data_IF_226583096333
#
_entry.id   IF_226583096333
#
_cell.length_a   1.000
_cell.length_b   1.000
_cell.length_c   1.000
_cell.angle_alpha   90.00
_cell.angle_beta   90.00
_cell.angle_gamma   90.00
#
_symmetry.space_group_name_H-M   'P 1'
#
loop_
_entity.id
_entity.type
_entity.pdbx_description
1 polymer ?
#
# COMPACT_ATOMS: atom_id res chain seq x y z
N UNK A 1 13.88 4.01 -29.36
CA UNK A 1 13.82 3.60 -30.95
C UNK A 1 15.10 3.74 -31.74
N UNK A 2 15.20 2.68 -32.74
CA UNK A 2 16.86 2.89 -33.39
C UNK A 2 16.84 3.26 -34.58
N UNK A 3 17.84 4.04 -34.87
CA UNK A 3 17.62 4.78 -35.95
C UNK A 3 19.49 4.34 -36.63
N UNK A 4 19.43 4.11 -38.14
CA UNK A 4 20.51 4.17 -39.07
C UNK A 4 21.43 4.94 -38.77
N UNK A 5 22.91 5.50 -39.25
CA UNK A 5 23.38 6.66 -39.34
C UNK A 5 23.22 7.70 -40.43
N UNK A 6 22.10 7.08 -41.27
CA UNK A 6 21.22 8.22 -42.38
C UNK A 6 20.16 8.68 -41.34
N UNK A 7 19.53 8.43 -40.55
CA UNK A 7 18.18 8.38 -39.74
C UNK A 7 17.34 8.09 -40.14
N UNK A 8 17.40 6.84 -40.87
CA UNK A 8 16.07 5.98 -40.88
C UNK A 8 15.75 5.14 -39.39
N UNK A 9 14.14 5.18 -39.44
CA UNK A 9 13.76 4.36 -38.34
C UNK A 9 14.03 3.10 -38.87
N UNK A 10 14.51 2.18 -37.70
CA UNK A 10 14.69 0.83 -37.58
C UNK A 10 13.24 0.01 -37.26
N UNK A 11 12.86 -1.18 -38.10
CA UNK A 11 11.26 -1.72 -37.57
C UNK A 11 11.82 -2.89 -36.37
N UNK A 12 11.21 -2.07 -34.92
CA UNK A 12 11.09 -3.24 -33.79
C UNK A 12 10.72 -4.79 -33.70
N UNK A 13 11.31 -5.77 -33.47
CA UNK A 13 10.80 -7.23 -33.90
C UNK A 13 11.27 -7.80 -32.32
N UNK A 14 10.10 -8.62 -31.66
CA UNK A 14 10.33 -9.82 -30.27
C UNK A 14 10.99 -10.81 -30.91
N UNK A 15 12.26 -10.71 -30.36
CA UNK A 15 13.32 -12.26 -30.42
C UNK A 15 12.90 -13.07 -29.16
N UNK A 16 12.64 -14.30 -29.57
CA UNK A 16 12.65 -15.11 -28.62
C UNK A 16 10.71 -15.43 -27.72
N UNK A 17 10.23 -14.33 -28.19
CA UNK A 17 9.39 -13.57 -27.70
C UNK A 17 9.42 -12.57 -26.24
N UNK A 18 10.72 -12.44 -25.80
CA UNK A 18 10.78 -11.41 -24.90
C UNK A 18 12.39 -10.49 -24.91
N UNK A 19 13.14 -10.79 -26.15
CA UNK A 19 14.29 -10.19 -25.99
C UNK A 19 13.62 -9.28 -27.43
N UNK A 20 13.98 -7.16 -27.00
CA UNK A 20 13.99 -6.36 -28.00
C UNK A 20 15.40 -6.59 -29.33
N UNK A 21 14.57 -6.72 -30.33
CA UNK A 21 15.42 -6.65 -31.76
C UNK A 21 15.14 -5.30 -32.70
N UNK A 22 15.57 -5.36 -33.43
CA UNK A 22 15.45 -4.41 -34.83
C UNK A 22 15.69 -5.13 -36.35
N UNK A 23 15.22 -5.30 -37.05
CA UNK A 23 15.42 -5.20 -38.34
C UNK A 23 16.47 -4.38 -39.19
N UNK A 24 17.37 -4.83 -39.73
CA UNK A 24 18.63 -4.19 -40.25
C UNK A 24 18.50 -4.37 -41.75
N UNK A 25 18.52 -2.84 -42.57
CA UNK A 25 18.89 -3.53 -44.45
C UNK A 25 19.72 -3.92 -44.91
N UNK A 26 20.18 -4.82 -45.59
CA UNK A 26 21.24 -5.29 -46.44
C UNK A 26 22.00 -4.07 -47.24
N UNK A 27 22.98 -3.44 -46.86
CA UNK A 27 24.09 -2.98 -46.82
C UNK A 27 24.14 -1.53 -46.35
N UNK A 28 23.64 -1.82 -44.59
CA UNK A 28 23.73 -1.03 -43.71
C UNK A 28 25.05 -0.60 -43.12
N UNK A 29 25.88 0.22 -43.58
CA UNK A 29 26.76 0.14 -43.42
C UNK A 29 26.92 1.78 -42.03
N UNK A 30 27.96 1.32 -40.72
CA UNK A 30 28.10 2.26 -40.08
C UNK A 30 26.76 2.29 -38.55
N UNK A 31 26.74 3.20 -37.74
CA UNK A 31 26.59 2.94 -36.23
C UNK A 31 24.94 3.27 -35.88
N UNK A 32 24.25 2.58 -35.53
CA UNK A 32 22.49 2.59 -35.41
C UNK A 32 22.70 3.41 -34.28
N UNK A 33 21.69 4.03 -33.61
CA UNK A 33 21.56 4.99 -32.57
C UNK A 33 20.42 4.35 -31.89
N UNK A 34 20.09 3.86 -30.67
CA UNK A 34 19.23 3.98 -29.56
C UNK A 34 18.53 4.79 -28.84
N UNK A 35 18.13 5.44 -28.85
CA UNK A 35 17.28 6.67 -28.53
C UNK A 35 16.20 6.37 -27.90
N UNK A 36 16.04 6.65 -26.37
CA UNK A 36 15.10 6.09 -25.34
C UNK A 36 14.00 7.91 -25.17
N UNK A 37 13.24 7.86 -26.43
CA UNK A 37 12.80 9.47 -26.44
C UNK A 37 11.90 9.73 -24.47
N UNK A 38 11.37 8.95 -24.25
CA UNK A 38 11.00 9.49 -22.32
C UNK A 38 11.97 9.85 -21.73
N UNK A 39 13.60 8.90 -22.09
CA UNK A 39 14.59 9.71 -21.12
C UNK A 39 14.73 10.89 -20.63
N UNK A 40 14.50 12.04 -21.56
CA UNK A 40 14.76 13.48 -21.59
C UNK A 40 13.17 14.16 -20.32
N UNK A 41 12.23 13.72 -20.43
CA UNK A 41 10.88 13.89 -19.97
C UNK A 41 11.30 13.38 -18.46
N UNK A 42 11.54 11.84 -18.20
CA UNK A 42 12.36 11.61 -17.06
C UNK A 42 13.08 12.48 -16.37
N UNK A 43 14.49 12.51 -16.83
CA UNK A 43 15.29 13.40 -16.42
C UNK A 43 15.08 14.90 -16.07
N UNK A 44 14.90 15.63 -17.13
CA UNK A 44 13.97 16.70 -16.43
C UNK A 44 13.29 16.58 -15.38
N UNK A 45 11.90 15.86 -15.59
CA UNK A 45 11.37 15.54 -13.83
C UNK A 45 11.97 15.29 -12.74
N UNK A 46 13.27 14.59 -12.69
CA UNK A 46 13.97 13.90 -11.72
C UNK A 46 14.54 15.44 -11.29
N UNK A 47 15.32 15.63 -12.23
CA UNK A 47 16.00 17.18 -11.84
C UNK A 47 14.82 18.45 -11.22
N UNK A 48 14.05 18.21 -11.69
CA UNK A 48 13.03 19.33 -11.00
C UNK A 48 12.57 18.98 -9.81
N UNK A 49 12.09 17.51 -9.74
CA UNK A 49 11.56 17.08 -8.15
C UNK A 49 12.97 17.49 -7.14
N UNK A 50 14.56 16.86 -8.08
CA UNK A 50 15.05 16.87 -6.80
C UNK A 50 15.62 18.64 -6.85
N UNK A 51 15.29 19.37 -7.20
CA UNK A 51 15.39 20.45 -6.98
C UNK A 51 14.36 21.27 -6.49
N UNK A 52 13.43 20.68 -6.15
CA UNK A 52 12.32 21.40 -4.96
C UNK A 52 12.55 20.98 -3.43
N UNK A 53 13.24 19.82 -3.37
CA UNK A 53 13.69 19.34 -2.41
C UNK A 53 15.00 20.50 -1.42
N UNK A 54 15.47 20.87 -1.72
CA UNK A 54 16.62 22.28 -1.31
C UNK A 54 15.39 23.77 -1.21
N UNK A 55 14.33 23.71 -1.70
CA UNK A 55 13.57 24.92 -1.85
C UNK A 55 12.33 24.47 -0.82
N UNK A 56 11.83 23.25 -0.49
CA UNK A 56 10.92 22.80 1.00
C UNK A 56 11.62 22.60 1.78
N UNK A 57 13.48 22.74 2.24
CA UNK A 57 14.03 22.66 3.00
C UNK A 57 14.12 24.05 3.42
N UNK A 58 14.28 24.92 2.58
CA UNK A 58 14.50 26.35 3.21
C UNK A 58 13.40 26.45 3.61
N UNK A 59 11.98 26.59 2.94
CA UNK A 59 10.60 26.84 3.47
C UNK A 59 10.65 26.43 4.77
N UNK A 60 10.79 25.14 5.44
CA UNK A 60 10.65 24.45 6.05
C UNK A 60 11.62 24.65 7.63
N UNK A 61 13.33 25.20 7.16
CA UNK A 61 14.05 25.96 7.70
C UNK A 61 13.29 27.68 8.12
N UNK A 62 12.71 27.97 7.37
CA UNK A 62 12.22 29.57 7.58
C UNK A 62 11.57 29.64 8.67
N UNK A 63 11.98 30.40 9.78
CA UNK A 63 11.31 30.18 11.08
C UNK A 63 9.81 31.56 10.13
N UNK A 64 8.84 30.50 10.59
CA UNK A 64 7.45 31.20 10.71
C UNK A 64 7.43 31.57 11.42
N UNK A 65 7.12 32.96 11.55
CA UNK A 65 6.86 34.21 12.51
C UNK A 65 5.26 33.55 12.67
N UNK A 66 4.28 32.38 13.55
CA UNK A 66 3.26 32.27 13.68
C UNK A 66 3.03 32.58 15.05
N UNK A 67 1.87 33.38 14.42
CA UNK A 67 1.74 33.96 16.33
C UNK A 67 0.68 33.24 16.13
N UNK A 68 1.16 32.38 17.37
CA UNK A 68 0.10 31.43 18.19
C UNK A 68 -0.92 31.48 18.07
N UNK A 69 -2.00 31.45 17.30
CA UNK A 69 -3.05 31.66 17.57
C UNK A 69 -3.94 30.36 18.53
N UNK A 70 -3.93 30.27 19.62
CA UNK A 70 -4.65 29.62 20.54
C UNK A 70 -5.97 28.68 19.51
N UNK A 71 -5.88 28.41 18.54
CA UNK A 71 -6.84 27.35 18.17
C UNK A 71 -6.55 25.72 18.59
N UNK A 72 -7.99 25.59 18.53
CA UNK A 72 -8.60 24.27 19.19
C UNK A 72 -7.72 22.99 18.22
N UNK A 73 -7.28 22.05 19.10
CA UNK A 73 -6.23 21.21 18.25
C UNK A 73 -7.64 20.70 17.09
N UNK A 74 -7.10 19.99 15.88
CA UNK A 74 -7.69 19.46 14.66
C UNK A 74 -8.43 18.27 15.66
N UNK A 75 -9.26 18.07 15.62
CA UNK A 75 -10.08 16.52 15.92
C UNK A 75 -10.46 15.96 14.77
N UNK A 76 -10.16 14.55 15.35
CA UNK A 76 -10.47 13.79 13.98
C UNK A 76 -11.85 13.02 13.82
N UNK A 77 -12.22 13.05 12.48
CA UNK A 77 -13.53 12.62 12.28
C UNK A 77 -13.53 11.67 12.38
N UNK A 78 -14.61 11.21 13.85
CA UNK A 78 -15.22 10.15 14.72
C UNK A 78 -16.33 9.30 14.29
N UNK A 79 -17.18 9.22 13.33
CA UNK A 79 -18.34 8.64 13.02
C UNK A 79 -18.22 6.96 12.96
N UNK A 80 -18.74 6.97 14.43
CA UNK A 80 -18.21 5.42 15.02
C UNK A 80 -19.16 4.79 13.69
N UNK A 81 -20.32 4.95 13.27
CA UNK A 81 -21.45 4.02 12.35
C UNK A 81 -20.80 3.73 11.09
N UNK A 82 -20.44 4.96 10.16
CA UNK A 82 -19.37 5.25 9.37
C UNK A 82 -18.33 4.06 9.05
N UNK A 83 -17.51 4.48 9.82
CA UNK A 83 -16.23 3.74 9.85
C UNK A 83 -16.65 2.27 10.01
N UNK A 84 -17.69 1.57 11.01
CA UNK A 84 -18.01 0.11 10.67
C UNK A 84 -18.07 -0.16 9.33
N UNK A 85 -18.97 0.69 8.31
CA UNK A 85 -19.47 0.26 6.95
C UNK A 85 -17.91 0.60 6.12
N UNK A 86 -16.92 1.62 6.28
CA UNK A 86 -16.29 1.68 5.77
C UNK A 86 -15.21 0.41 5.69
N UNK A 87 -15.29 -0.56 7.07
CA UNK A 87 -14.65 -1.71 7.36
C UNK A 87 -14.70 -2.72 6.97
N UNK A 88 -16.43 -2.84 6.51
CA UNK A 88 -16.93 -4.27 5.63
C UNK A 88 -16.74 -3.52 4.19
N UNK A 89 -17.19 -2.50 3.92
CA UNK A 89 -16.75 -2.17 2.55
C UNK A 89 -14.99 -2.97 1.76
N UNK A 90 -14.36 -1.81 2.60
CA UNK A 90 -13.44 -2.18 2.80
C UNK A 90 -12.80 -4.01 2.19
N UNK A 91 -13.45 -4.52 3.23
CA UNK A 91 -13.02 -6.00 3.50
C UNK A 91 -13.75 -6.58 2.38
N UNK A 92 -14.96 -5.82 1.92
CA UNK A 92 -15.73 -6.51 0.75
C UNK A 92 -14.76 -6.10 -0.69
N UNK A 93 -14.11 -5.09 -1.15
CA UNK A 93 -13.39 -5.10 -2.28
C UNK A 93 -12.16 -5.51 -2.27
N UNK A 94 -11.75 -6.43 -1.29
CA UNK A 94 -10.50 -7.13 -0.67
C UNK A 94 -10.69 -8.74 -1.37
N UNK A 95 -11.39 -8.86 -0.98
CA UNK A 95 -11.68 -10.50 -0.87
C UNK A 95 -13.42 -10.85 -1.36
N UNK A 96 -13.71 -9.87 -1.98
CA UNK A 96 -15.59 -10.39 -2.18
C UNK A 96 -16.37 -10.84 -0.98
N UNK A 97 -17.09 -11.72 -1.26
CA UNK A 97 -18.14 -12.40 -0.35
C UNK A 97 -17.63 -13.01 1.00
N UNK A 98 -16.34 -13.67 0.56
CA UNK A 98 -15.70 -13.86 1.94
C UNK A 98 -15.15 -12.51 2.85
N UNK A 99 -14.50 -11.61 1.92
CA UNK A 99 -14.22 -10.54 2.42
C UNK A 99 -15.18 -10.00 3.77
N UNK A 100 -16.41 -10.00 3.14
CA UNK A 100 -17.61 -9.58 3.88
C UNK A 100 -17.76 -10.17 4.83
N UNK A 101 -17.80 -11.35 5.12
CA UNK A 101 -18.01 -12.42 5.80
C UNK A 101 -17.32 -12.24 6.95
N UNK A 102 -15.99 -12.31 6.82
CA UNK A 102 -14.81 -11.97 7.88
C UNK A 102 -15.18 -10.62 8.43
N UNK A 103 -14.91 -9.74 7.98
CA UNK A 103 -15.00 -8.24 8.30
C UNK A 103 -16.16 -8.23 9.28
N UNK A 104 -17.48 -8.67 8.57
CA UNK A 104 -18.91 -8.62 9.22
C UNK A 104 -18.55 -9.65 10.48
N UNK A 105 -17.88 -10.68 10.82
CA UNK A 105 -17.85 -11.69 11.84
C UNK A 105 -16.67 -11.25 13.13
N UNK A 106 -15.38 -10.18 12.46
CA UNK A 106 -15.08 -10.05 13.66
C UNK A 106 -15.16 -8.49 14.16
N UNK A 107 -16.20 -7.97 13.54
CA UNK A 107 -17.33 -6.94 13.95
C UNK A 107 -18.07 -7.49 15.11
N UNK A 108 -18.72 -8.32 14.21
CA UNK A 108 -19.97 -8.98 15.53
C UNK A 108 -19.04 -9.81 17.00
N UNK A 109 -17.96 -10.43 16.68
CA UNK A 109 -16.98 -10.55 17.96
C UNK A 109 -16.68 -9.49 18.35
N UNK A 110 -16.46 -8.72 18.17
CA UNK A 110 -15.81 -7.50 18.81
C UNK A 110 -16.83 -6.61 19.93
N UNK A 111 -18.07 -6.38 18.82
CA UNK A 111 -19.22 -6.53 19.49
C UNK A 111 -19.96 -6.78 20.78
N UNK A 112 -19.69 -7.99 20.72
CA UNK A 112 -20.45 -9.16 21.53
C UNK A 112 -19.49 -8.66 22.37
N UNK A 113 -18.51 -8.65 22.61
CA UNK A 113 -16.79 -8.74 23.40
C UNK A 113 -17.11 -7.06 23.76
N UNK A 114 -17.65 -6.91 23.85
CA UNK A 114 -17.92 -5.24 24.18
C UNK A 114 -17.31 -5.16 25.67
N UNK A 115 -18.06 -5.82 26.42
CA UNK A 115 -18.46 -5.65 28.14
C UNK A 115 -17.26 -6.65 28.60
N UNK A 116 -16.25 -6.87 27.80
CA UNK A 116 -15.04 -7.72 28.16
C UNK A 116 -13.93 -7.61 27.77
N UNK A 117 -13.41 -5.92 28.14
CA UNK A 117 -12.43 -5.59 28.07
C UNK A 117 -11.22 -6.05 27.15
N UNK A 118 -10.46 -6.65 28.70
CA UNK A 118 -9.28 -7.78 28.11
C UNK A 118 -9.29 -8.73 27.76
N UNK A 119 -10.45 -9.39 27.16
CA UNK A 119 -10.66 -10.08 26.28
C UNK A 119 -11.07 -10.24 24.86
N UNK A 120 -11.50 -9.07 25.00
CA UNK A 120 -11.71 -8.12 23.37
C UNK A 120 -10.34 -7.61 23.18
N UNK A 121 -9.67 -7.20 24.32
CA UNK A 121 -8.13 -6.72 23.71
C UNK A 121 -7.08 -8.04 23.23
N UNK A 122 -7.24 -8.62 24.32
CA UNK A 122 -6.78 -10.58 24.09
C UNK A 122 -6.64 -11.09 22.22
N UNK A 123 -8.03 -11.63 22.38
CA UNK A 123 -8.69 -11.54 20.93
C UNK A 123 -8.40 -10.95 19.40
N UNK A 124 -8.49 -9.93 20.07
CA UNK A 124 -7.57 -8.56 18.62
C UNK A 124 -6.47 -9.02 18.60
N UNK A 125 -5.25 -9.04 19.72
CA UNK A 125 -4.12 -8.92 19.20
C UNK A 125 -3.44 -10.30 19.17
N UNK A 126 -4.28 -11.40 19.76
CA UNK A 126 -4.05 -12.97 19.33
C UNK A 126 -4.06 -13.04 17.67
N UNK A 127 -5.80 -12.56 17.37
CA UNK A 127 -6.41 -13.10 16.06
C UNK A 127 -5.37 -12.02 15.15
N UNK A 128 -5.06 -11.30 15.28
CA UNK A 128 -4.31 -10.06 14.40
C UNK A 128 -2.69 -10.50 14.16
N UNK A 129 -1.50 -10.31 15.20
CA UNK A 129 -0.49 -10.76 14.93
C UNK A 129 -0.32 -12.37 14.57
N UNK A 130 -1.01 -12.92 15.37
CA UNK A 130 -1.18 -14.90 15.15
C UNK A 130 -0.95 -15.07 13.50
N UNK A 131 -2.66 -14.29 12.94
CA UNK A 131 -2.95 -14.88 11.80
C UNK A 131 -1.81 -14.39 10.95
N UNK A 132 -1.53 -13.22 11.02
CA UNK A 132 -0.67 -12.97 10.30
C UNK A 132 1.17 -13.40 10.14
N UNK A 133 1.10 -14.04 11.00
CA UNK A 133 2.83 -14.65 11.90
C UNK A 133 2.60 -16.36 10.95
N UNK A 134 1.77 -17.21 11.36
CA UNK A 134 0.98 -18.10 10.37
C UNK A 134 1.28 -18.15 9.19
N UNK A 135 0.64 -17.28 8.83
CA UNK A 135 0.65 -17.36 7.14
C UNK A 135 1.51 -16.33 6.90
N UNK A 136 2.75 -15.99 7.15
CA UNK A 136 3.96 -15.91 6.60
C UNK A 136 5.12 -16.84 6.71
N UNK A 137 4.72 -17.50 7.81
CA UNK A 137 5.49 -18.92 8.44
C UNK A 137 5.23 -20.18 7.31
N UNK A 138 4.02 -19.87 6.88
CA UNK A 138 3.76 -21.05 5.58
C UNK A 138 4.14 -20.41 4.47
N UNK A 139 4.16 -19.05 4.29
CA UNK A 139 4.16 -18.37 2.76
C UNK A 139 5.67 -18.73 2.83
N UNK A 140 6.56 -18.68 4.10
CA UNK A 140 8.27 -18.90 3.81
C UNK A 140 8.29 -20.26 3.56
N UNK A 141 7.96 -21.36 3.91
CA UNK A 141 8.00 -22.90 2.98
C UNK A 141 7.81 -22.92 1.51
N UNK A 142 7.05 -21.81 0.85
CA UNK A 142 6.36 -22.30 -0.46
C UNK A 142 6.62 -20.70 -1.31
N UNK A 143 7.51 -19.89 -1.21
CA UNK A 143 7.88 -18.74 -1.96
C UNK A 143 7.30 -18.81 -3.53
N UNK A 144 7.39 -17.65 -3.68
CA UNK A 144 7.14 -17.18 -5.07
C UNK A 144 8.10 -18.41 -6.77
N UNK A 145 9.33 -18.28 -6.07
CA UNK A 145 9.96 -19.35 -7.19
C UNK A 145 10.27 -20.69 -6.33
N UNK A 146 9.36 -21.32 -5.34
CA UNK A 146 9.05 -22.41 -4.91
C UNK A 146 8.91 -23.79 -6.33
N UNK A 147 9.75 -25.15 -6.53
CA UNK A 147 9.53 -25.96 -7.27
C UNK A 147 8.31 -26.46 -7.13
N UNK A 148 7.89 -26.73 -5.80
CA UNK A 148 6.09 -27.27 -5.46
C UNK A 148 5.11 -26.77 -5.62
N UNK A 149 5.41 -25.50 -6.34
CA UNK A 149 3.97 -24.36 -6.47
C UNK A 149 4.27 -23.41 -5.26
N UNK A 150 3.53 -22.13 -5.49
CA UNK A 150 3.22 -20.79 -4.85
C UNK A 150 2.62 -21.02 -3.72
N UNK A 151 2.52 -20.91 -2.28
CA UNK A 151 1.50 -20.93 -1.52
C UNK A 151 0.68 -20.11 -1.08
N UNK A 152 0.73 -18.12 -1.89
CA UNK A 152 0.39 -17.54 -1.82
C UNK A 152 -1.13 -17.94 -2.67
N UNK A 153 -1.49 -18.39 -2.89
CA UNK A 153 -2.77 -19.04 -3.56
C UNK A 153 -3.63 -20.42 -3.17
N UNK A 154 -3.01 -20.67 -2.17
CA UNK A 154 -3.32 -20.93 -0.92
C UNK A 154 -4.77 -20.57 -0.34
N UNK A 155 -5.86 -21.20 -0.16
CA UNK A 155 -7.28 -20.55 0.39
C UNK A 155 -6.53 -20.47 1.95
N UNK A 156 -5.95 -21.17 2.69
CA UNK A 156 -5.49 -21.14 4.08
C UNK A 156 -5.02 -20.36 4.55
N UNK A 157 -3.86 -19.74 3.84
CA UNK A 157 -2.84 -18.32 3.61
C UNK A 157 -3.76 -17.21 3.61
N UNK A 158 -4.80 -17.32 2.69
CA UNK A 158 -5.47 -16.29 2.34
C UNK A 158 -6.33 -15.58 3.23
N UNK A 159 -6.96 -16.34 4.11
CA UNK A 159 -8.38 -16.53 4.93
C UNK A 159 -7.05 -15.94 6.49
N UNK A 160 -6.02 -16.57 6.68
CA UNK A 160 -5.63 -16.30 7.92
C UNK A 160 -4.75 -14.41 7.51
N UNK A 161 -4.62 -14.14 6.73
CA UNK A 161 -4.44 -12.82 6.49
C UNK A 161 -5.35 -11.94 6.32
N UNK A 162 -6.91 -12.51 5.64
CA UNK A 162 -8.09 -11.93 5.99
C UNK A 162 -8.57 -11.56 7.39
N UNK A 163 -8.30 -12.70 8.19
CA UNK A 163 -8.95 -12.57 9.77
C UNK A 163 -7.56 -11.37 10.42
N UNK A 164 -6.41 -11.70 10.15
CA UNK A 164 -5.43 -10.74 11.29
C UNK A 164 -5.79 -9.25 10.45
N UNK A 165 -6.22 -8.79 8.91
CA UNK A 165 -6.72 -7.70 8.79
C UNK A 165 -7.72 -6.86 9.12
N UNK A 166 -8.88 -8.20 9.49
CA UNK A 166 -10.11 -7.94 9.85
C UNK A 166 -10.56 -7.72 10.80
N UNK A 167 -9.77 -8.16 11.79
CA UNK A 167 -9.45 -8.11 13.47
C UNK A 167 -8.36 -6.72 13.91
N UNK A 168 -8.06 -6.29 13.17
CA UNK A 168 -6.52 -5.03 13.12
C UNK A 168 -7.81 -3.43 13.19
N UNK A 169 -8.54 -4.04 11.76
CA UNK A 169 -9.70 -2.54 10.74
C UNK A 169 -10.31 -2.75 11.99
N UNK A 170 -10.99 -3.88 12.46
CA UNK A 170 -12.24 -3.91 13.38
C UNK A 170 -12.12 -2.92 15.12
N UNK A 171 -10.36 -3.13 15.18
CA UNK A 171 -10.43 -2.40 16.44
C UNK A 171 -9.53 -1.13 16.34
N UNK A 172 -9.42 -0.51 15.41
CA UNK A 172 -9.41 1.06 14.71
C UNK A 172 -10.57 1.61 14.72
N UNK A 173 -11.83 1.10 14.16
CA UNK A 173 -13.00 1.77 14.70
C UNK A 173 -13.52 1.63 15.51
N UNK A 174 -13.30 1.06 17.08
CA UNK A 174 -13.81 1.36 18.00
C UNK A 174 -13.28 2.08 19.17
N UNK A 175 -11.79 1.96 19.17
CA UNK A 175 -10.96 2.75 20.19
C UNK A 175 -10.81 3.97 20.14
N UNK A 176 -11.55 5.13 18.71
CA UNK A 176 -11.75 6.24 18.52
C UNK A 176 -12.25 7.25 19.80
N UNK A 177 -12.65 6.87 20.98
CA UNK A 177 -13.23 8.13 21.98
C UNK A 177 -11.76 7.73 23.23
N UNK A 178 -10.94 8.35 23.35
CA UNK A 178 -10.08 8.88 24.30
C UNK A 178 -10.51 10.16 24.14
N UNK A 179 -10.86 10.99 25.58
CA UNK A 179 -11.14 12.30 25.98
C UNK A 179 -10.76 11.84 27.28
N UNK A 180 -9.51 12.82 26.84
CA UNK A 180 -8.51 13.09 28.51
C UNK A 180 -9.45 14.00 29.13
N UNK A 181 -10.05 13.54 30.71
CA UNK A 181 -10.70 14.01 31.04
C UNK A 181 -10.45 15.64 31.77
N UNK A 182 -10.77 16.82 31.58
CA UNK A 182 -10.39 17.65 32.28
C UNK A 182 -9.97 17.84 33.45
N UNK A 183 -8.88 18.34 33.54
CA UNK A 183 -8.36 18.25 35.50
C UNK A 183 -9.05 19.19 35.64
N UNK A 184 -9.84 19.16 37.14
CA UNK A 184 -10.01 20.32 37.63
C UNK A 184 -9.26 21.42 37.96
N UNK A 185 -8.95 22.82 37.24
CA UNK A 185 -8.72 24.05 37.66
C UNK A 185 -9.03 24.25 39.28
N UNK A 186 -7.97 23.82 40.10
CA UNK A 186 -7.91 24.46 41.61
C UNK A 186 -7.90 25.95 41.23
#
# INVERSE_FOLDING_TARGET
MARTGDGTRLTPVAVNGWQQGWVVPAGTAGTITLTFVSNSLYRTGLLGGLALLPVLALLAWWPARRRLVDDEPARPWAPRRWGMVAVVAAGTLIAGIVGFAVFGAALALRYALRHRQRMCEAVTVGLSAGGLIVAGAVLSRHPWRSVDGYAGHSPGVQLLALISLAMLASAATMRAGYRPEEEPRN
#
